data_IF_077452303547
#
_entry.id   IF_077452303547
#
_cell.length_a   1.000
_cell.length_b   1.000
_cell.length_c   1.000
_cell.angle_alpha   90.00
_cell.angle_beta   90.00
_cell.angle_gamma   90.00
#
_symmetry.space_group_name_H-M   'P 1'
#
loop_
_entity.id
_entity.type
_entity.pdbx_description
1 polymer ?
#
# COMPACT_ATOMS: atom_id res chain seq x y z
N UNK A 1 28.61 -0.53 28.99
CA UNK A 1 27.89 0.02 29.20
C UNK A 1 27.09 -0.64 27.67
N UNK A 2 25.74 -0.75 27.68
CA UNK A 2 24.79 -1.72 27.16
C UNK A 2 24.94 -1.28 25.83
N UNK A 3 24.31 -2.49 25.25
CA UNK A 3 23.68 -2.48 23.82
C UNK A 3 24.37 -2.78 22.32
N UNK A 4 24.99 -4.12 22.49
CA UNK A 4 25.27 -4.04 21.00
C UNK A 4 24.87 -5.20 20.35
N UNK A 5 24.62 -6.27 20.90
CA UNK A 5 23.56 -7.50 20.88
C UNK A 5 21.86 -7.78 20.19
N UNK A 6 21.18 -6.85 20.91
CA UNK A 6 20.11 -6.68 20.90
C UNK A 6 19.18 -6.42 19.20
N UNK A 7 20.68 -5.38 18.50
CA UNK A 7 19.85 -5.24 17.05
C UNK A 7 20.24 -5.76 15.79
N UNK A 8 20.91 -6.85 16.03
CA UNK A 8 21.35 -7.56 14.93
C UNK A 8 20.21 -8.84 14.70
N UNK A 9 19.71 -9.68 15.14
CA UNK A 9 18.51 -10.29 15.30
C UNK A 9 16.82 -9.14 15.32
N UNK A 10 17.30 -7.99 16.26
CA UNK A 10 15.86 -7.65 15.67
C UNK A 10 15.14 -6.93 14.61
N UNK A 11 16.79 -6.65 13.45
CA UNK A 11 16.76 -6.08 12.08
C UNK A 11 16.13 -7.87 10.99
N UNK A 12 16.58 -8.60 11.53
CA UNK A 12 16.13 -9.89 10.96
C UNK A 12 14.72 -10.30 10.90
N UNK A 13 14.44 -10.47 12.58
CA UNK A 13 12.75 -10.10 12.84
C UNK A 13 12.28 -9.46 12.61
N UNK A 14 12.65 -8.06 12.26
CA UNK A 14 11.70 -6.98 11.63
C UNK A 14 11.59 -7.32 10.07
N UNK A 15 12.52 -7.81 9.22
CA UNK A 15 12.58 -8.55 8.18
C UNK A 15 11.80 -9.29 7.86
N UNK A 16 11.60 -10.50 8.32
CA UNK A 16 11.03 -11.46 8.43
C UNK A 16 9.29 -11.39 8.66
N UNK A 17 9.25 -10.85 9.45
CA UNK A 17 8.35 -10.43 10.15
C UNK A 17 6.85 -8.81 9.03
N UNK A 18 7.76 -8.43 8.56
CA UNK A 18 7.01 -7.90 7.26
C UNK A 18 7.35 -8.41 6.08
N UNK A 19 8.19 -9.61 6.06
CA UNK A 19 7.98 -10.40 5.10
C UNK A 19 6.73 -11.52 4.94
N UNK A 20 6.17 -11.98 5.60
CA UNK A 20 5.46 -12.82 5.95
C UNK A 20 3.97 -11.82 6.12
N UNK A 21 4.04 -10.35 6.64
CA UNK A 21 2.91 -9.51 6.97
C UNK A 21 2.35 -9.20 4.93
N UNK A 22 3.30 -9.36 4.40
CA UNK A 22 3.21 -8.17 3.27
C UNK A 22 2.88 -9.67 2.00
N UNK A 23 3.78 -10.57 2.25
CA UNK A 23 4.14 -11.42 1.16
C UNK A 23 2.85 -12.46 1.81
N UNK A 24 2.56 -13.16 2.78
CA UNK A 24 1.99 -14.22 2.75
C UNK A 24 0.71 -14.21 3.61
N UNK A 25 0.45 -12.59 3.46
CA UNK A 25 -0.76 -12.00 4.40
C UNK A 25 -0.93 -13.13 5.82
N UNK A 26 0.07 -13.65 6.76
CA UNK A 26 -0.09 -14.12 7.44
C UNK A 26 -1.01 -13.18 8.77
N UNK A 27 -1.75 -13.69 9.74
CA UNK A 27 -2.16 -12.94 11.06
C UNK A 27 -1.27 -12.54 11.60
N UNK A 28 -1.61 -11.55 12.46
CA UNK A 28 -0.44 -11.32 13.48
C UNK A 28 0.05 -12.15 14.63
N UNK A 29 -0.59 -13.10 14.55
CA UNK A 29 -1.30 -14.24 15.99
C UNK A 29 -0.06 -15.34 14.94
N UNK A 30 0.32 -15.64 13.74
CA UNK A 30 1.08 -16.92 13.17
C UNK A 30 2.36 -16.05 13.00
N UNK A 31 2.42 -14.46 12.56
CA UNK A 31 4.18 -14.09 13.17
C UNK A 31 4.15 -14.29 14.26
N UNK A 32 3.81 -14.10 15.30
CA UNK A 32 4.32 -13.95 16.55
C UNK A 32 4.27 -15.02 17.02
N UNK A 33 3.71 -16.13 16.84
CA UNK A 33 4.18 -18.11 16.90
C UNK A 33 5.48 -17.95 16.09
N UNK A 34 5.73 -17.35 14.48
CA UNK A 34 6.97 -17.80 13.80
C UNK A 34 8.35 -16.98 14.38
N UNK A 35 8.08 -16.17 15.46
CA UNK A 35 9.28 -15.00 16.38
C UNK A 35 9.37 -15.82 17.62
N UNK A 36 8.27 -15.78 18.25
CA UNK A 36 8.81 -17.12 19.52
C UNK A 36 9.69 -18.46 18.61
N UNK A 37 9.10 -19.44 17.82
CA UNK A 37 10.09 -19.91 17.33
C UNK A 37 11.50 -19.98 16.70
N UNK A 38 11.73 -18.75 16.50
CA UNK A 38 13.08 -17.95 16.42
C UNK A 38 13.69 -18.05 17.92
N UNK A 39 13.01 -18.06 19.36
CA UNK A 39 13.97 -17.89 20.13
C UNK A 39 13.69 -16.52 21.01
N UNK A 40 12.53 -15.77 20.02
CA UNK A 40 12.48 -14.41 20.52
C UNK A 40 11.20 -14.36 21.87
N UNK A 41 11.39 -13.73 22.99
CA UNK A 41 10.43 -13.79 23.50
C UNK A 41 9.27 -13.07 23.71
N UNK A 42 7.58 -13.48 23.99
CA UNK A 42 6.56 -13.54 23.77
C UNK A 42 6.50 -11.78 23.31
N UNK A 43 6.97 -11.37 24.68
CA UNK A 43 7.16 -9.63 24.84
C UNK A 43 7.24 -8.87 23.90
N UNK A 44 8.67 -9.56 23.46
CA UNK A 44 9.61 -8.60 21.96
C UNK A 44 9.25 -8.80 21.02
N UNK A 45 8.72 -10.25 20.87
CA UNK A 45 7.51 -10.72 19.60
C UNK A 45 6.51 -9.66 18.99
N UNK A 46 5.52 -9.81 20.16
CA UNK A 46 4.85 -8.82 20.05
C UNK A 46 4.64 -7.12 20.02
N UNK A 47 5.74 -6.83 20.67
CA UNK A 47 6.21 -4.90 20.32
C UNK A 47 6.82 -5.57 18.75
N UNK A 48 7.28 -6.17 18.51
CA UNK A 48 7.69 -6.10 16.69
C UNK A 48 6.66 -6.39 15.96
N UNK A 49 5.69 -7.10 16.20
CA UNK A 49 4.10 -7.54 15.30
C UNK A 49 3.91 -5.98 15.56
N UNK A 50 3.52 -5.74 16.51
CA UNK A 50 2.87 -4.37 16.55
C UNK A 50 3.35 -2.99 16.06
N UNK A 51 4.05 -2.68 16.11
CA UNK A 51 4.98 -1.68 15.12
C UNK A 51 4.94 -1.73 13.85
N UNK A 52 5.51 -3.20 13.23
CA UNK A 52 5.47 -3.19 11.72
C UNK A 52 4.26 -3.46 11.16
N UNK A 53 3.07 -3.66 11.54
CA UNK A 53 1.63 -3.34 11.47
C UNK A 53 1.77 -2.37 11.33
N UNK A 54 1.80 -1.08 12.58
CA UNK A 54 1.64 0.36 12.11
C UNK A 54 2.15 0.91 11.13
N UNK A 55 3.42 0.57 10.77
CA UNK A 55 4.13 0.63 9.67
C UNK A 55 3.41 0.21 8.07
N UNK A 56 3.13 -0.86 8.07
CA UNK A 56 2.63 -0.93 7.05
C UNK A 56 1.56 -0.68 6.73
N UNK A 57 0.13 -0.22 7.74
CA UNK A 57 -0.75 0.46 7.81
C UNK A 57 -0.45 2.16 6.94
N UNK A 58 0.27 2.54 8.05
CA UNK A 58 0.59 4.01 7.38
C UNK A 58 1.19 4.39 6.06
N UNK A 59 2.05 3.37 5.44
CA UNK A 59 2.79 3.04 4.43
C UNK A 59 1.93 2.90 3.03
N UNK A 60 0.71 1.88 3.38
CA UNK A 60 -0.69 1.44 2.59
C UNK A 60 -1.19 2.89 2.36
N UNK A 61 -1.75 3.76 3.53
CA UNK A 61 -2.45 4.69 3.12
C UNK A 61 -1.35 5.94 2.51
N UNK A 62 -0.30 5.73 2.89
CA UNK A 62 0.19 7.07 2.08
C UNK A 62 0.17 6.74 0.53
N UNK A 63 0.40 5.66 -0.12
CA UNK A 63 0.48 5.08 -0.77
C UNK A 63 -0.79 5.10 -1.47
N UNK A 64 -2.02 5.13 -1.41
CA UNK A 64 -3.20 5.32 -1.58
C UNK A 64 -3.40 6.29 -1.68
N UNK A 65 -3.36 7.61 -0.61
CA UNK A 65 -3.46 8.62 -1.01
C UNK A 65 -2.78 9.28 -2.13
N UNK A 66 -1.48 8.90 -2.68
CA UNK A 66 -1.02 9.00 -3.70
C UNK A 66 -1.51 8.69 -4.94
N UNK A 67 -2.18 7.68 -4.76
CA UNK A 67 -3.07 7.20 -6.07
C UNK A 67 -4.01 7.81 -6.56
N UNK A 68 -5.03 8.20 -5.56
CA UNK A 68 -6.19 8.78 -5.25
C UNK A 68 -5.99 10.50 -6.06
N UNK A 69 -4.61 10.91 -5.89
CA UNK A 69 -4.43 12.23 -6.14
C UNK A 69 -4.20 11.97 -7.50
N UNK A 70 -3.67 11.20 -8.16
CA UNK A 70 -3.45 10.85 -9.24
C UNK A 70 -4.71 10.43 -9.98
N UNK A 71 -5.30 9.61 -9.59
CA UNK A 71 -7.10 9.50 -9.96
C UNK A 71 -7.73 10.25 -10.04
N UNK A 72 -7.47 11.60 -9.15
CA UNK A 72 -8.18 12.82 -9.78
C UNK A 72 -7.63 13.50 -10.52
N UNK A 73 -6.50 13.70 -10.49
CA UNK A 73 -6.27 14.40 -11.98
C UNK A 73 -6.37 13.31 -13.13
N UNK A 74 -6.68 12.61 -13.23
CA UNK A 74 -7.04 11.69 -15.11
C UNK A 74 -8.43 12.09 -14.71
N UNK A 75 -9.13 11.67 -13.97
CA UNK A 75 -10.79 12.23 -13.49
C UNK A 75 -10.83 13.98 -14.26
N UNK A 76 -10.20 14.75 -13.58
CA UNK A 76 -10.34 15.78 -14.25
C UNK A 76 -9.96 15.85 -15.60
N UNK A 77 -8.89 15.40 -16.08
CA UNK A 77 -8.27 15.15 -17.48
C UNK A 77 -9.51 14.99 -18.61
N UNK A 78 -10.35 13.74 -18.10
CA UNK A 78 -11.42 12.81 -18.59
C UNK A 78 -12.42 13.80 -18.79
N UNK A 79 -12.91 14.17 -17.83
CA UNK A 79 -14.40 15.33 -17.69
C UNK A 79 -14.10 16.77 -18.54
N UNK A 80 -12.91 17.18 -18.76
CA UNK A 80 -12.22 18.26 -19.46
C UNK A 80 -12.51 17.78 -21.38
N UNK A 81 -11.96 16.60 -21.25
CA UNK A 81 -11.98 15.51 -22.85
C UNK A 81 -13.56 15.47 -22.54
N UNK A 82 -14.40 15.22 -22.75
CA UNK A 82 -15.73 14.73 -22.08
C UNK A 82 -16.33 16.41 -22.50
N UNK A 83 -16.32 17.59 -21.97
CA UNK A 83 -17.17 18.88 -22.38
C UNK A 83 -16.25 19.53 -23.49
N UNK A 84 -15.16 18.81 -23.99
CA UNK A 84 -14.52 19.38 -25.15
C UNK A 84 -15.39 18.16 -26.50
N UNK A 85 -15.56 17.63 -26.20
CA UNK A 85 -15.87 16.72 -27.00
C UNK A 85 -17.66 16.99 -27.16
N UNK A 86 -18.15 16.71 -26.06
CA UNK A 86 -19.36 17.54 -26.60
C UNK A 86 -19.78 18.79 -27.18
N UNK A 87 -18.79 19.38 -27.02
CA UNK A 87 -19.22 20.82 -27.36
C UNK A 87 -19.06 20.53 -28.92
N UNK A 88 -17.75 20.00 -29.46
CA UNK A 88 -17.00 19.73 -30.62
C UNK A 88 -18.56 18.77 -31.35
N UNK A 89 -19.25 17.98 -31.16
CA UNK A 89 -20.42 16.83 -31.26
C UNK A 89 -21.11 17.92 -31.49
N UNK A 90 -22.01 18.82 -30.59
CA UNK A 90 -22.73 19.52 -30.46
C UNK A 90 -22.77 20.90 -31.57
N UNK A 91 -21.80 20.55 -32.69
CA UNK A 91 -21.91 21.56 -33.68
C UNK A 91 -22.62 21.49 -34.75
N UNK A 92 -23.08 20.06 -34.71
CA UNK A 92 -23.27 19.20 -36.03
C UNK A 92 -22.87 19.22 -37.16
N UNK A 93 -22.89 17.79 -37.84
CA UNK A 93 -21.89 17.43 -38.69
C UNK A 93 -23.45 17.15 -39.79
N UNK A 94 -22.59 17.55 -41.34
CA UNK A 94 -23.28 17.31 -42.59
C UNK A 94 -23.32 16.41 -43.02
N UNK A 95 -23.90 14.83 -43.24
CA UNK A 95 -24.23 13.57 -44.02
C UNK A 95 -24.50 14.01 -45.32
N UNK A 96 -23.42 13.73 -45.94
CA UNK A 96 -23.31 13.20 -47.45
C UNK A 96 -24.54 11.79 -47.75
N UNK A 97 -25.13 12.08 -48.34
CA UNK A 97 -25.51 10.77 -48.27
C UNK A 97 -25.60 10.49 -50.22
N UNK A 98 -24.53 9.22 -50.64
CA UNK A 98 -24.38 9.26 -51.96
C UNK A 98 -25.41 8.01 -52.32
N UNK A 99 -25.96 7.63 -53.33
CA UNK A 99 -26.69 6.73 -54.16
C UNK A 99 -26.35 6.26 -55.28
#
# INVERSE_FOLDING_TARGET
>A
MENSTQTLDSDKAHALAANMIVNQNKNNYEVKQALMLQGLSEADAAIVVDNVEIMIDDAQKAKARKDMLWGAVWCIGGTIITIATYSAASGGGRYVVAW
#
